data_IF_249616409808
#
_entry.id   IF_249616409808
#
_cell.length_a   1.000
_cell.length_b   1.000
_cell.length_c   1.000
_cell.angle_alpha   90.00
_cell.angle_beta   90.00
_cell.angle_gamma   90.00
#
_symmetry.space_group_name_H-M   'P 1'
#
loop_
_entity.id
_entity.type
_entity.pdbx_description
1 polymer ?
#
# COMPACT_ATOMS: atom_id res chain seq x y z
N UNK A 1 13.49 -15.06 14.98
CA UNK A 1 12.90 -14.12 15.99
C UNK A 1 12.90 -13.35 15.03
N UNK A 2 13.39 -12.96 14.13
CA UNK A 2 13.23 -11.93 12.89
C UNK A 2 12.03 -11.88 12.09
N UNK A 3 11.71 -13.53 11.95
CA UNK A 3 10.26 -13.72 11.05
C UNK A 3 8.85 -13.32 11.90
N UNK A 4 8.97 -13.55 12.89
CA UNK A 4 7.78 -12.92 13.96
C UNK A 4 7.54 -11.88 13.79
N UNK A 5 8.47 -10.89 13.74
CA UNK A 5 8.13 -9.20 13.71
C UNK A 5 7.44 -8.74 12.31
N UNK A 6 8.54 -9.55 11.18
CA UNK A 6 7.88 -9.11 9.53
C UNK A 6 6.53 -9.30 9.51
N UNK A 7 6.02 -10.17 10.32
CA UNK A 7 4.77 -11.41 9.94
C UNK A 7 4.07 -10.16 10.78
N UNK A 8 4.35 -9.46 12.00
CA UNK A 8 3.71 -8.71 12.87
C UNK A 8 3.53 -7.38 11.87
N UNK A 9 4.54 -6.65 11.25
CA UNK A 9 4.73 -5.44 10.64
C UNK A 9 3.61 -5.59 9.24
N UNK A 10 3.46 -6.71 8.47
CA UNK A 10 2.62 -7.17 7.55
C UNK A 10 1.04 -7.00 7.97
N UNK A 11 0.85 -7.89 8.89
CA UNK A 11 -0.74 -7.63 9.80
C UNK A 11 -0.97 -6.27 9.99
N UNK A 12 0.13 -5.26 10.94
CA UNK A 12 -0.07 -3.66 10.81
C UNK A 12 -0.65 -3.25 10.04
N UNK A 13 0.32 -3.66 8.70
CA UNK A 13 0.19 -2.23 7.85
C UNK A 13 -1.19 -3.05 6.65
N UNK A 14 -1.75 -4.40 6.75
CA UNK A 14 -2.95 -4.55 6.40
C UNK A 14 -4.31 -3.86 7.08
N UNK A 15 -3.87 -4.38 8.44
CA UNK A 15 -5.07 -3.24 9.20
C UNK A 15 -5.27 -1.67 9.21
N UNK A 16 -4.18 -1.08 9.18
CA UNK A 16 -3.95 0.46 8.59
C UNK A 16 -4.64 0.46 6.99
N UNK A 17 -4.49 0.06 6.11
CA UNK A 17 -5.22 -0.17 4.49
C UNK A 17 -6.47 -0.35 4.88
N UNK A 18 -6.81 -1.56 5.54
CA UNK A 18 -8.77 -0.96 6.04
C UNK A 18 -8.68 -0.04 6.76
N UNK A 19 -8.18 0.32 7.93
CA UNK A 19 -8.84 1.59 8.47
C UNK A 19 -8.48 2.51 7.64
N UNK A 20 -7.78 2.96 6.75
CA UNK A 20 -7.65 4.16 5.86
C UNK A 20 -9.07 4.05 4.77
N UNK A 21 -8.95 2.42 4.11
CA UNK A 21 -10.46 2.74 3.53
C UNK A 21 -12.12 2.39 4.18
N UNK A 22 -11.58 2.14 5.30
CA UNK A 22 -13.26 2.44 6.16
C UNK A 22 -13.37 3.87 6.33
N UNK A 23 -12.35 4.74 6.62
CA UNK A 23 -12.33 5.79 7.21
C UNK A 23 -12.69 6.89 5.75
N UNK A 24 -12.39 6.31 4.17
CA UNK A 24 -12.78 6.78 3.28
C UNK A 24 -14.07 6.21 3.48
N UNK A 25 -14.82 5.40 3.56
CA UNK A 25 -16.10 4.54 3.25
C UNK A 25 -17.46 5.77 4.36
N UNK A 26 -16.76 6.06 5.38
CA UNK A 26 -17.34 6.90 6.77
C UNK A 26 -17.62 8.20 6.44
N UNK A 27 -16.66 8.59 6.08
CA UNK A 27 -16.63 10.08 6.23
C UNK A 27 -16.48 10.72 4.66
N UNK A 28 -16.67 9.95 2.94
CA UNK A 28 -16.86 10.56 2.20
C UNK A 28 -18.24 9.71 1.77
N UNK A 29 -18.51 8.38 1.71
CA UNK A 29 -19.56 7.41 1.37
C UNK A 29 -19.49 7.49 -0.38
N UNK A 30 -20.44 6.10 -0.57
CA UNK A 30 -19.99 5.89 -2.16
C UNK A 30 -20.81 7.26 -3.32
N UNK A 31 -21.91 7.17 -2.47
CA UNK A 31 -23.76 7.46 -2.87
C UNK A 31 -23.12 8.99 -3.14
N UNK A 32 -22.77 9.83 -2.78
CA UNK A 32 -22.39 11.64 -3.71
C UNK A 32 -21.56 11.72 -4.28
N UNK A 33 -20.40 10.67 -4.45
CA UNK A 33 -19.20 11.23 -5.41
C UNK A 33 -19.58 10.95 -7.18
N UNK A 34 -18.74 12.05 -7.69
CA UNK A 34 -18.92 12.04 -9.14
C UNK A 34 -17.98 10.54 -9.42
N UNK A 35 -18.11 10.24 -10.72
CA UNK A 35 -18.06 9.44 -11.41
C UNK A 35 -16.34 9.44 -11.29
N UNK A 36 -15.46 10.19 -11.18
CA UNK A 36 -13.75 10.05 -10.90
C UNK A 36 -13.52 9.86 -9.51
N UNK A 37 -14.65 10.29 -8.37
CA UNK A 37 -14.13 10.23 -7.23
C UNK A 37 -14.21 8.71 -6.47
N UNK A 38 -15.98 7.60 -7.49
CA UNK A 38 -16.01 7.08 -7.27
C UNK A 38 -15.31 5.72 -7.93
N UNK A 39 -14.43 5.82 -9.56
CA UNK A 39 -13.36 5.05 -9.65
C UNK A 39 -12.18 5.05 -8.89
N UNK A 40 -11.80 6.31 -8.28
CA UNK A 40 -10.83 6.41 -7.42
C UNK A 40 -10.88 5.76 -5.99
N UNK A 41 -12.73 5.40 -5.66
CA UNK A 41 -12.90 4.61 -4.14
C UNK A 41 -12.63 2.84 -5.00
N UNK A 42 -13.13 2.73 -5.79
CA UNK A 42 -12.77 1.30 -6.20
C UNK A 42 -11.87 1.12 -6.40
N UNK A 43 -10.61 1.57 -6.94
CA UNK A 43 -9.08 1.56 -6.47
C UNK A 43 -8.58 1.33 -5.04
N UNK A 44 -9.16 2.00 -4.89
CA UNK A 44 -8.75 2.38 -3.00
C UNK A 44 -9.43 0.66 -2.31
N UNK A 45 -10.12 0.35 -2.76
CA UNK A 45 -10.88 -0.81 -1.89
C UNK A 45 -10.12 -2.11 -2.75
N UNK A 46 -10.34 -1.75 -4.34
CA UNK A 46 -9.46 -3.18 -4.86
C UNK A 46 -8.01 -3.44 -4.10
N UNK A 47 -7.18 -2.14 -3.95
CA UNK A 47 -5.87 -2.23 -3.24
C UNK A 47 -5.84 -2.35 -1.95
N UNK A 48 -6.78 -2.49 -0.87
CA UNK A 48 -6.72 -2.68 0.52
C UNK A 48 -7.50 -3.95 0.71
N UNK A 49 -7.99 -4.49 -0.46
CA UNK A 49 -8.35 -6.42 -0.92
C UNK A 49 -7.13 -6.78 -0.98
N UNK A 50 -6.08 -6.46 -2.31
CA UNK A 50 -5.33 -7.34 -2.94
C UNK A 50 -4.32 -7.32 -1.51
N UNK A 51 -3.97 -5.82 -0.71
CA UNK A 51 -3.00 -5.99 0.41
C UNK A 51 -3.32 -6.88 1.42
N UNK A 52 -5.00 -7.10 1.83
CA UNK A 52 -5.30 -8.20 2.40
C UNK A 52 -4.97 -9.11 2.71
N UNK A 53 -5.38 -9.99 1.08
CA UNK A 53 -5.10 -11.11 0.50
C UNK A 53 -3.27 -11.42 0.36
N UNK A 54 -2.58 -10.55 0.38
CA UNK A 54 -1.09 -10.59 -0.19
C UNK A 54 -0.83 -11.48 1.43
N UNK A 55 -0.92 -10.55 2.63
CA UNK A 55 -1.00 -11.15 4.12
C UNK A 55 -1.37 -12.68 4.50
N UNK A 56 -2.30 -12.78 3.32
CA UNK A 56 -3.36 -14.30 4.29
C UNK A 56 -2.33 -14.79 2.54
N UNK A 57 -1.90 -14.68 1.92
CA UNK A 57 -1.01 -15.56 0.83
C UNK A 57 0.09 -15.82 1.29
N UNK A 58 0.67 -14.40 2.37
CA UNK A 58 2.08 -14.82 2.70
C UNK A 58 2.12 -15.91 4.46
N UNK A 59 0.86 -15.77 4.68
CA UNK A 59 0.48 -17.19 5.84
C UNK A 59 0.25 -18.07 5.73
N UNK A 60 -0.37 -17.74 4.82
CA UNK A 60 -0.04 -19.66 4.76
C UNK A 60 0.48 -20.05 3.89
N UNK A 61 1.56 -19.86 2.87
CA UNK A 61 2.79 -20.06 2.43
C UNK A 61 3.52 -20.53 3.31
N UNK A 62 4.02 -19.54 4.44
CA UNK A 62 4.82 -19.53 5.64
C UNK A 62 4.82 -21.06 6.49
N UNK A 63 3.59 -20.59 7.40
CA UNK A 63 2.86 -21.27 8.01
C UNK A 63 2.14 -22.71 7.81
N UNK A 64 1.07 -22.75 6.97
CA UNK A 64 0.61 -23.88 6.01
C UNK A 64 1.45 -24.54 5.71
N UNK A 65 2.05 -23.68 4.42
CA UNK A 65 2.65 -25.03 3.31
C UNK A 65 3.89 -24.89 3.83
N UNK A 66 4.51 -24.51 4.76
CA UNK A 66 6.15 -24.27 4.82
C UNK A 66 7.27 -23.95 4.12
N UNK A 67 6.66 -23.54 3.02
CA UNK A 67 7.87 -23.28 1.63
C UNK A 67 8.30 -22.40 2.68
N UNK A 68 9.71 -21.80 1.76
CA UNK A 68 10.79 -21.09 2.17
C UNK A 68 10.08 -19.51 1.62
N UNK A 69 9.64 -18.52 2.88
CA UNK A 69 9.52 -17.42 2.95
C UNK A 69 10.08 -16.78 2.09
N UNK A 70 9.49 -16.30 0.75
CA UNK A 70 9.94 -15.01 -0.10
C UNK A 70 10.04 -13.67 0.40
N UNK A 71 10.17 -13.22 1.54
CA UNK A 71 10.58 -12.23 2.10
C UNK A 71 10.75 -10.82 1.56
N UNK A 72 11.43 -10.76 0.30
CA UNK A 72 11.84 -10.27 -0.59
C UNK A 72 10.89 -9.81 -1.75
N UNK A 73 10.33 -10.09 -2.32
CA UNK A 73 9.06 -10.37 -3.03
C UNK A 73 7.97 -9.68 -2.71
N UNK A 74 7.73 -10.67 -1.42
CA UNK A 74 6.64 -9.68 -0.84
C UNK A 74 6.78 -8.42 -0.28
N UNK A 75 7.76 -7.96 0.37
CA UNK A 75 7.96 -7.30 1.24
C UNK A 75 7.93 -5.73 0.03
N UNK A 76 8.66 -6.05 -1.40
CA UNK A 76 8.07 -5.29 -2.27
C UNK A 76 6.64 -4.57 -2.97
N UNK A 77 6.37 -5.80 -2.97
CA UNK A 77 4.94 -5.74 -3.49
C UNK A 77 4.25 -5.33 -2.44
N UNK A 78 4.14 -5.56 -1.55
CA UNK A 78 3.70 -5.20 -0.20
C UNK A 78 3.41 -3.58 0.27
N UNK A 79 5.19 -3.28 -0.36
CA UNK A 79 5.44 -1.71 0.09
C UNK A 79 4.35 -1.31 -0.71
N UNK A 80 4.35 -0.95 -2.60
CA UNK A 80 4.14 -0.40 -3.67
C UNK A 80 2.32 -0.94 -3.16
N UNK A 81 2.00 -1.79 -2.80
CA UNK A 81 0.59 -1.93 -2.24
C UNK A 81 -0.26 -0.30 -1.67
N UNK A 82 0.89 -0.61 -0.53
CA UNK A 82 0.57 0.61 0.93
C UNK A 82 0.51 1.80 -0.23
N UNK A 83 1.75 1.93 -0.84
CA UNK A 83 1.82 3.26 -1.61
C UNK A 83 0.63 4.08 -2.07
N UNK A 84 1.04 2.99 -3.03
CA UNK A 84 -0.79 2.96 -3.95
C UNK A 84 -1.79 3.68 -3.21
N UNK A 85 -2.04 2.52 -2.34
CA UNK A 85 -3.32 2.72 -1.65
C UNK A 85 -3.25 3.91 -0.95
N UNK A 86 -2.27 4.29 -0.14
CA UNK A 86 -1.94 6.04 0.57
C UNK A 86 -2.61 6.98 -0.89
N UNK A 87 -2.13 6.93 -2.11
CA UNK A 87 -1.57 7.63 -2.93
C UNK A 87 -3.04 7.96 -3.47
N UNK A 88 -3.80 7.13 -3.37
CA UNK A 88 -5.44 6.78 -3.88
C UNK A 88 -6.51 7.23 -2.66
N UNK A 89 -6.45 6.94 -1.90
CA UNK A 89 -7.23 7.56 -0.59
C UNK A 89 -6.69 8.76 0.23
N UNK A 90 -5.54 9.41 -0.14
CA UNK A 90 -5.54 10.59 -0.20
C UNK A 90 -6.02 11.92 -1.24
N UNK A 91 -5.97 11.22 -2.59
CA UNK A 91 -6.48 11.72 -3.75
C UNK A 91 -7.57 11.60 -3.66
N UNK A 92 -8.95 10.56 -2.88
CA UNK A 92 -10.15 10.79 -3.00
C UNK A 92 -10.37 11.58 -1.95
N UNK A 93 -9.84 11.74 -0.79
CA UNK A 93 -9.75 12.95 0.04
C UNK A 93 -9.50 14.49 -0.29
N UNK A 94 -9.10 14.84 -1.19
CA UNK A 94 -9.29 16.10 -1.63
C UNK A 94 -10.06 16.18 -2.56
N UNK A 95 -9.75 14.89 -3.45
CA UNK A 95 -11.39 15.12 -4.29
C UNK A 95 -12.80 15.36 -3.60
N UNK A 96 -12.61 14.91 -2.28
CA UNK A 96 -13.80 15.26 -1.67
C UNK A 96 -14.03 16.50 -0.88
N UNK A 97 -13.12 17.56 -0.77
CA UNK A 97 -13.07 18.98 -0.31
C UNK A 97 -12.73 20.02 -1.93
N UNK A 98 -13.14 19.38 -2.99
CA UNK A 98 -13.16 19.92 -4.02
C UNK A 98 -11.82 20.92 -4.13
N UNK A 99 -10.76 19.96 -3.50
CA UNK A 99 -9.16 20.72 -3.77
C UNK A 99 -8.74 20.01 -4.50
N UNK A 100 -8.83 18.85 -5.43
CA UNK A 100 -7.92 17.80 -5.80
C UNK A 100 -8.08 18.62 -7.68
N UNK A 101 -6.50 18.29 -7.90
CA UNK A 101 -6.69 18.92 -9.40
C UNK A 101 -5.60 17.88 -9.81
N UNK A 102 -5.23 17.87 -11.51
CA UNK A 102 -4.56 16.90 -11.70
C UNK A 102 -3.15 17.23 -11.20
N UNK A 103 -2.66 18.31 -10.93
CA UNK A 103 -1.17 18.64 -10.88
C UNK A 103 -1.16 18.79 -9.11
N UNK A 104 -1.79 18.40 -8.22
CA UNK A 104 -1.88 17.46 -6.95
C UNK A 104 -1.83 16.42 -7.24
N UNK A 105 -2.68 15.53 -7.71
CA UNK A 105 -2.41 14.02 -8.57
C UNK A 105 -0.76 13.64 -8.46
N UNK A 106 -0.67 14.42 -9.85
CA UNK A 106 1.00 14.33 -10.49
C UNK A 106 2.09 14.61 -9.35
N UNK A 107 1.70 15.74 -8.47
CA UNK A 107 2.48 16.04 -7.46
C UNK A 107 2.85 14.91 -6.39
N UNK A 108 1.81 14.22 -5.67
CA UNK A 108 1.56 12.96 -4.67
C UNK A 108 2.56 11.88 -5.70
N UNK A 109 2.11 11.56 -6.99
CA UNK A 109 2.04 10.39 -7.76
C UNK A 109 3.89 10.90 -7.81
N UNK A 110 4.78 11.14 -7.74
CA UNK A 110 5.99 11.66 -7.86
C UNK A 110 6.59 12.15 -6.86
N UNK A 111 6.13 12.43 -5.48
CA UNK A 111 6.70 12.03 -3.93
C UNK A 111 6.85 10.48 -4.02
N UNK A 112 5.75 9.95 -4.54
CA UNK A 112 5.78 8.53 -4.10
C UNK A 112 6.52 7.79 -5.09
N UNK A 113 6.65 7.93 -6.19
CA UNK A 113 7.97 7.30 -7.05
C UNK A 113 9.05 7.91 -6.47
N UNK A 114 9.19 8.93 -6.13
CA UNK A 114 10.45 9.30 -5.33
C UNK A 114 11.53 8.54 -4.04
N UNK A 115 10.02 8.37 -3.22
CA UNK A 115 10.20 7.82 -2.32
C UNK A 115 10.53 5.97 -2.43
N UNK A 116 9.96 5.25 -3.33
CA UNK A 116 9.91 4.20 -3.81
C UNK A 116 11.44 4.43 -4.55
N UNK A 117 12.04 5.00 -5.22
CA UNK A 117 13.09 4.86 -5.92
C UNK A 117 14.27 5.01 -4.70
N UNK A 118 14.31 5.93 -3.91
CA UNK A 118 15.16 6.10 -2.61
C UNK A 118 15.31 4.71 -2.10
N UNK A 119 14.02 4.51 -1.88
CA UNK A 119 13.90 2.67 -1.42
C UNK A 119 15.06 1.72 -1.61
N UNK A 120 14.50 1.35 -3.27
CA UNK A 120 15.36 0.66 -4.14
C UNK A 120 16.82 0.96 -3.63
N UNK A 121 17.27 2.36 -4.20
CA UNK A 121 18.86 2.72 -4.06
C UNK A 121 19.46 2.45 -2.87
N UNK A 122 18.78 2.74 -1.68
CA UNK A 122 19.35 2.41 -0.49
C UNK A 122 19.21 1.16 -0.18
N UNK A 123 18.45 -0.07 -0.66
CA UNK A 123 18.37 -1.56 -0.25
C UNK A 123 19.75 -1.73 -0.91
N UNK A 124 19.63 -1.65 -2.34
CA UNK A 124 20.81 -2.05 -2.96
C UNK A 124 22.16 -1.61 -2.76
N UNK A 125 22.21 -0.65 -1.94
CA UNK A 125 23.62 -0.24 -1.69
C UNK A 125 23.83 -0.82 -0.23
N UNK A 126 22.84 -1.61 1.08
CA UNK A 126 23.85 -2.17 1.71
C UNK A 126 23.81 -3.33 1.52
N UNK A 127 23.28 -3.87 0.13
CA UNK A 127 23.25 -5.56 -0.27
C UNK A 127 25.04 -5.49 -0.75
N UNK A 128 25.63 -3.80 -1.59
CA UNK A 128 26.72 -4.17 -2.25
C UNK A 128 27.77 -4.09 -0.79
N UNK A 129 27.38 -3.18 0.38
CA UNK A 129 28.31 -3.03 1.05
C UNK A 129 28.22 -4.52 2.23
N UNK A 130 27.74 -5.46 2.30
CA UNK A 130 27.64 -6.70 2.28
C UNK A 130 28.20 -8.13 1.73
N UNK A 131 28.52 -7.96 0.90
CA UNK A 131 29.40 -8.83 -0.57
C UNK A 131 31.24 -8.38 -0.30
N UNK A 132 31.17 -7.31 -0.20
CA UNK A 132 32.58 -6.83 0.15
C UNK A 132 33.29 -7.16 1.25
#
# INVERSE_FOLDING_TARGET
>A
MKDNWYVVLLWLSGAISWLLFGAVVIFIGPDELGIWSRFLFLVTSTLANFTFWLIILYYLRVKLLRFQPVFRQFHIIFRESILLAGLFAASLWLSHYGRMSFFYFLLMFLIIAGIDLFFILSYDQRRYKKIK
#
